data_IF_602524584311
#
_entry.id   IF_602524584311
#
_cell.length_a   1.000
_cell.length_b   1.000
_cell.length_c   1.000
_cell.angle_alpha   90.00
_cell.angle_beta   90.00
_cell.angle_gamma   90.00
#
_symmetry.space_group_name_H-M   'P 1'
#
loop_
_entity.id
_entity.type
_entity.pdbx_description
1 polymer ?
#
# COMPACT_ATOMS: atom_id res chain seq x y z
N UNK A 1 2.30 -8.15 20.92
CA UNK A 1 1.33 -8.08 19.91
C UNK A 1 1.58 -9.09 18.44
N UNK A 2 3.07 -8.83 17.67
CA UNK A 2 2.54 -9.31 16.48
C UNK A 2 3.22 -10.77 16.71
N UNK A 3 4.01 -11.69 17.75
CA UNK A 3 3.97 -12.99 17.82
C UNK A 3 2.12 -13.58 18.34
N UNK A 4 1.56 -12.97 19.02
CA UNK A 4 0.05 -13.28 19.05
C UNK A 4 -0.71 -13.53 17.92
N UNK A 5 -0.57 -12.43 17.22
CA UNK A 5 -0.94 -12.18 15.72
C UNK A 5 -0.88 -13.36 14.57
N UNK A 6 0.67 -13.78 14.68
CA UNK A 6 1.22 -14.63 14.62
C UNK A 6 0.88 -16.06 14.96
N UNK A 7 0.64 -16.05 16.21
CA UNK A 7 -0.08 -17.66 16.73
C UNK A 7 -1.04 -18.02 16.09
N UNK A 8 -1.87 -16.60 16.67
CA UNK A 8 -3.41 -16.81 15.78
C UNK A 8 -3.51 -17.01 14.60
N UNK A 9 -2.85 -17.06 13.86
CA UNK A 9 -2.96 -17.43 12.49
C UNK A 9 -2.25 -18.46 11.97
N UNK A 10 -1.13 -19.01 12.50
CA UNK A 10 -0.65 -20.34 12.38
C UNK A 10 -1.81 -21.35 13.32
N UNK A 11 -2.37 -21.23 14.11
CA UNK A 11 -3.76 -22.24 14.73
C UNK A 11 -4.96 -21.84 13.76
N UNK A 12 -5.14 -20.41 13.27
CA UNK A 12 -6.43 -20.37 12.12
C UNK A 12 -6.15 -21.34 11.03
N UNK A 13 -5.12 -21.66 10.08
CA UNK A 13 -4.11 -22.42 9.27
C UNK A 13 -4.39 -23.52 9.52
N UNK A 14 -3.92 -24.38 11.02
CA UNK A 14 -3.96 -25.52 11.40
C UNK A 14 -5.67 -26.09 11.44
N UNK A 15 -6.56 -25.01 12.11
CA UNK A 15 -7.79 -25.45 11.78
C UNK A 15 -8.57 -25.59 10.35
N UNK A 16 -8.36 -24.74 9.51
CA UNK A 16 -8.81 -24.82 8.33
C UNK A 16 -8.71 -25.83 8.08
N UNK A 17 -6.99 -26.55 7.59
CA UNK A 17 -6.40 -27.68 6.88
C UNK A 17 -7.06 -28.65 7.80
N UNK A 18 -7.25 -29.09 8.94
CA UNK A 18 -7.96 -30.01 9.28
C UNK A 18 -9.34 -29.90 9.45
N UNK A 19 -10.28 -29.11 9.44
CA UNK A 19 -11.37 -29.04 8.58
C UNK A 19 -11.74 -29.55 7.49
N UNK A 20 -10.74 -28.96 6.37
CA UNK A 20 -10.49 -30.04 4.72
C UNK A 20 -10.45 -31.38 5.15
N UNK A 21 -9.44 -31.62 5.24
CA UNK A 21 -9.25 -33.17 5.80
C UNK A 21 -9.91 -34.12 6.39
N UNK A 22 -10.76 -33.35 7.19
CA UNK A 22 -12.12 -34.22 7.86
C UNK A 22 -13.33 -34.21 7.06
N UNK A 23 -13.76 -32.65 6.30
CA UNK A 23 -15.04 -32.93 5.72
C UNK A 23 -14.95 -34.03 4.66
N UNK A 24 -14.02 -34.73 3.96
CA UNK A 24 -14.14 -35.33 3.19
C UNK A 24 -13.25 -36.89 2.97
N UNK A 25 -14.29 -37.92 3.66
CA UNK A 25 -13.31 -38.97 3.64
C UNK A 25 -14.09 -39.76 2.44
N UNK A 26 -13.72 -40.68 1.53
CA UNK A 26 -11.91 -41.07 0.93
C UNK A 26 -11.70 -39.25 1.02
N UNK A 27 -10.61 -39.33 0.95
CA UNK A 27 -9.76 -37.51 0.88
C UNK A 27 -9.23 -37.88 -0.87
N UNK A 28 -9.36 -38.89 -1.53
CA UNK A 28 -9.10 -38.80 -2.92
C UNK A 28 -10.63 -37.91 -3.69
N UNK A 29 -11.45 -37.68 -3.38
CA UNK A 29 -12.38 -37.04 -3.65
C UNK A 29 -12.51 -35.02 -3.30
N UNK A 30 -11.66 -35.28 -1.98
CA UNK A 30 -11.75 -33.89 -2.26
C UNK A 30 -11.18 -32.93 -2.65
N UNK A 31 -9.98 -33.53 -3.65
CA UNK A 31 -9.66 -32.87 -4.94
C UNK A 31 -10.10 -32.70 -6.23
N UNK A 32 -11.73 -33.29 -6.15
CA UNK A 32 -12.01 -33.70 -7.66
C UNK A 32 -12.94 -31.91 -7.68
N UNK A 33 -13.29 -31.54 -8.68
CA UNK A 33 -13.42 -30.02 -9.31
C UNK A 33 -14.59 -30.52 -9.86
N UNK A 34 -15.45 -32.05 -9.32
CA UNK A 34 -16.72 -32.33 -9.97
C UNK A 34 -18.03 -31.71 -9.00
N UNK A 35 -19.14 -30.84 -9.71
CA UNK A 35 -19.59 -29.88 -9.33
C UNK A 35 -20.74 -30.43 -8.53
N UNK A 36 -20.90 -31.80 -8.75
CA UNK A 36 -22.20 -32.44 -8.08
C UNK A 36 -22.00 -32.81 -6.47
N UNK A 37 -20.88 -33.05 -5.80
CA UNK A 37 -20.43 -33.32 -4.71
C UNK A 37 -20.33 -32.64 -3.33
N UNK A 38 -21.49 -32.67 -2.50
CA UNK A 38 -21.41 -31.89 -1.39
C UNK A 38 -20.49 -31.86 -0.25
N UNK A 39 -19.18 -32.34 -0.94
CA UNK A 39 -18.08 -31.96 0.14
C UNK A 39 -16.93 -30.66 -0.78
N UNK A 40 -17.21 -30.39 -1.94
CA UNK A 40 -16.74 -29.17 -2.52
C UNK A 40 -17.34 -27.92 -1.72
N UNK A 41 -18.62 -28.07 -1.33
CA UNK A 41 -19.41 -26.97 -0.55
C UNK A 41 -19.56 -27.37 0.56
N UNK A 42 -18.27 -27.58 1.64
CA UNK A 42 -19.27 -27.79 2.99
C UNK A 42 -19.20 -26.17 3.85
N UNK A 43 -20.35 -26.02 3.99
CA UNK A 43 -20.50 -24.74 5.18
C UNK A 43 -19.93 -24.60 5.89
N UNK A 44 -19.36 -25.55 7.12
CA UNK A 44 -18.28 -25.95 8.25
C UNK A 44 -17.14 -25.15 7.58
N UNK A 45 -16.54 -25.78 6.67
CA UNK A 45 -15.16 -25.50 6.05
C UNK A 45 -15.52 -23.84 5.61
N UNK A 46 -16.23 -23.12 4.84
CA UNK A 46 -16.59 -22.28 4.52
C UNK A 46 -16.77 -21.04 5.67
N UNK A 47 -17.82 -21.53 6.74
CA UNK A 47 -17.81 -20.75 8.16
C UNK A 47 -16.70 -20.44 9.05
N UNK A 48 -15.68 -21.56 9.04
CA UNK A 48 -14.54 -21.66 9.88
C UNK A 48 -13.45 -20.61 9.13
N UNK A 49 -13.47 -21.12 7.93
CA UNK A 49 -12.87 -19.81 6.63
C UNK A 49 -12.85 -18.81 6.99
N UNK A 50 -14.26 -18.43 6.23
CA UNK A 50 -14.57 -16.99 6.70
C UNK A 50 -14.35 -16.20 8.13
N UNK A 51 -14.45 -17.11 9.35
CA UNK A 51 -14.38 -16.28 10.48
C UNK A 51 -13.00 -15.94 11.08
N UNK A 52 -11.92 -16.74 10.65
CA UNK A 52 -10.40 -16.51 10.59
C UNK A 52 -10.04 -15.23 9.91
N UNK A 53 -10.55 -15.47 8.26
CA UNK A 53 -10.07 -14.24 7.31
C UNK A 53 -10.61 -13.28 8.40
N UNK A 54 -11.83 -12.78 8.31
CA UNK A 54 -12.22 -11.22 9.16
C UNK A 54 -11.72 -11.26 10.17
N UNK A 55 -11.36 -12.38 10.97
CA UNK A 55 -11.17 -11.76 12.81
C UNK A 55 -9.55 -11.02 12.42
N UNK A 56 -8.74 -12.09 11.42
CA UNK A 56 -7.13 -11.54 11.23
C UNK A 56 -7.36 -10.76 10.72
N UNK A 57 -8.07 -9.95 10.31
CA UNK A 57 -7.91 -8.73 9.21
C UNK A 57 -8.42 -7.67 10.24
N UNK A 58 -9.32 -7.52 10.88
CA UNK A 58 -9.88 -6.92 12.07
C UNK A 58 -8.36 -6.78 13.10
N UNK A 59 -7.97 -8.30 13.28
CA UNK A 59 -6.95 -7.93 14.37
C UNK A 59 -5.61 -7.04 13.88
N UNK A 60 -5.21 -7.27 12.46
CA UNK A 60 -4.01 -6.13 11.84
C UNK A 60 -4.53 -4.86 11.72
N UNK A 61 -5.53 -4.90 11.98
CA UNK A 61 -6.62 -2.91 12.02
C UNK A 61 -5.88 -2.81 13.17
N UNK A 62 -6.63 -3.12 13.45
CA UNK A 62 -6.60 -3.08 15.30
C UNK A 62 -4.79 -2.87 16.03
N UNK A 63 -4.17 -3.05 15.26
CA UNK A 63 -2.50 -3.11 15.63
C UNK A 63 -2.09 -1.93 15.14
N UNK A 64 -2.67 -1.84 13.71
CA UNK A 64 -1.88 -0.64 12.76
C UNK A 64 -2.52 0.90 13.47
N UNK A 65 -4.11 0.44 13.41
CA UNK A 65 -4.44 1.90 14.41
C UNK A 65 -4.21 2.39 15.40
N UNK A 66 -3.88 1.88 16.57
CA UNK A 66 -2.83 2.74 17.73
C UNK A 66 -1.61 2.88 17.81
N UNK A 67 -0.88 2.60 16.47
CA UNK A 67 0.35 2.93 16.14
C UNK A 67 0.62 4.26 15.01
N UNK A 68 -0.69 4.17 14.65
CA UNK A 68 -0.87 5.35 13.68
C UNK A 68 -1.40 6.81 14.56
N UNK A 69 -2.27 6.38 15.86
CA UNK A 69 -2.59 7.67 16.66
C UNK A 69 -1.47 8.13 17.53
N UNK A 70 -0.41 7.23 17.78
CA UNK A 70 0.61 7.74 18.48
C UNK A 70 1.75 8.82 17.62
N UNK A 71 1.56 8.47 16.66
CA UNK A 71 2.59 9.23 15.31
C UNK A 71 2.24 11.01 15.26
N UNK A 72 2.82 11.24 15.56
CA UNK A 72 2.52 13.24 15.52
C UNK A 72 3.32 13.38 14.30
N UNK A 73 2.92 13.13 13.10
CA UNK A 73 3.33 13.75 11.88
C UNK A 73 2.76 14.96 11.46
N UNK A 74 3.98 15.52 10.55
CA UNK A 74 3.45 16.11 9.57
C UNK A 74 2.48 16.47 8.95
N UNK A 75 1.53 17.19 8.11
CA UNK A 75 0.52 17.77 7.64
C UNK A 75 0.69 16.23 6.20
N UNK A 76 2.24 16.78 5.63
CA UNK A 76 2.42 15.86 4.25
C UNK A 76 2.36 14.31 4.26
N UNK A 77 2.97 13.95 6.05
CA UNK A 77 3.02 12.38 5.88
C UNK A 77 1.55 11.79 6.58
N UNK A 78 0.32 12.72 6.97
CA UNK A 78 -0.71 12.21 6.86
C UNK A 78 -1.47 11.89 5.85
N UNK A 79 -1.25 12.02 4.49
CA UNK A 79 -2.09 11.71 3.62
C UNK A 79 -2.27 10.65 3.18
N UNK A 80 -0.75 10.01 3.07
CA UNK A 80 -0.93 8.13 2.70
C UNK A 80 -1.39 7.32 3.91
N UNK A 81 -1.05 7.51 4.89
CA UNK A 81 -1.71 7.35 6.08
C UNK A 81 -2.96 6.92 6.16
N UNK A 82 -4.38 8.23 5.79
CA UNK A 82 -4.98 8.19 5.67
C UNK A 82 -5.94 7.15 4.38
N UNK A 83 -5.07 7.29 3.29
CA UNK A 83 -4.73 6.32 1.99
C UNK A 83 -4.81 4.93 2.85
N UNK A 84 -4.26 4.46 3.32
CA UNK A 84 -4.18 2.82 3.78
C UNK A 84 -4.80 2.63 4.69
N UNK A 85 -5.28 3.69 5.63
CA UNK A 85 -6.49 2.84 6.34
C UNK A 85 -7.80 2.89 5.70
N UNK A 86 -8.06 3.49 5.05
CA UNK A 86 -9.35 3.61 3.86
C UNK A 86 -9.27 2.34 3.27
N UNK A 87 -8.10 2.30 2.66
CA UNK A 87 -7.64 0.81 1.95
C UNK A 87 -8.28 -0.38 2.77
N UNK A 88 -7.76 -0.59 4.11
CA UNK A 88 -7.64 -1.63 4.59
C UNK A 88 -9.35 -1.45 5.04
N UNK A 89 -9.95 -0.70 5.38
CA UNK A 89 -11.32 -0.45 5.66
C UNK A 89 -11.49 -1.49 4.41
N UNK A 90 -11.33 -0.98 3.66
CA UNK A 90 -12.84 -1.67 2.50
C UNK A 90 -12.09 -3.23 1.89
N UNK A 91 -10.90 -3.56 2.46
CA UNK A 91 -10.64 -4.91 2.41
C UNK A 91 -11.33 -5.72 3.53
N UNK A 92 -11.60 -5.53 4.32
CA UNK A 92 -12.65 -5.86 5.53
C UNK A 92 -14.21 -6.03 4.66
N UNK A 93 -14.70 -5.11 4.18
CA UNK A 93 -15.95 -5.04 3.55
C UNK A 93 -15.83 -5.89 2.13
N UNK A 94 -14.58 -6.31 1.79
CA UNK A 94 -14.41 -6.89 0.13
C UNK A 94 -14.98 -8.69 0.91
N UNK A 95 -14.03 -8.83 2.07
CA UNK A 95 -14.10 -9.86 2.78
C UNK A 95 -15.70 -10.75 3.22
N UNK A 96 -16.42 -9.74 4.15
CA UNK A 96 -17.85 -9.81 4.18
C UNK A 96 -18.58 -10.46 3.03
N UNK A 97 -18.15 -9.45 2.13
CA UNK A 97 -19.36 -9.35 0.80
C UNK A 97 -18.95 -10.93 0.27
N UNK A 98 -17.78 -11.51 0.42
CA UNK A 98 -17.72 -12.39 -0.64
C UNK A 98 -17.76 -13.79 0.05
N UNK A 99 -18.15 -13.81 1.58
CA UNK A 99 -18.41 -14.53 2.34
C UNK A 99 -20.14 -14.41 2.75
N UNK A 100 -20.86 -13.45 2.41
CA UNK A 100 -22.00 -13.33 2.06
C UNK A 100 -22.83 -13.80 1.03
N UNK A 101 -21.73 -13.33 -0.23
CA UNK A 101 -22.02 -14.22 -1.45
C UNK A 101 -22.58 -15.88 -1.41
N UNK A 102 -21.25 -16.18 -1.20
CA UNK A 102 -21.16 -17.46 -1.42
C UNK A 102 -22.07 -18.56 -0.05
N UNK A 103 -22.43 -17.81 0.73
CA UNK A 103 -23.73 -18.51 2.07
C UNK A 103 -24.94 -18.62 1.01
N UNK A 104 -25.31 -17.08 0.73
CA UNK A 104 -26.45 -16.86 0.11
C UNK A 104 -26.90 -17.30 -0.97
N UNK A 105 -25.55 -17.44 -1.84
CA UNK A 105 -25.94 -17.47 -3.57
C UNK A 105 -25.15 -18.68 -4.09
N UNK A 106 -24.69 -19.78 -3.36
CA UNK A 106 -23.64 -20.51 -3.71
C UNK A 106 -23.65 -20.92 -5.27
N UNK A 107 -24.48 -20.91 -6.51
CA UNK A 107 -24.78 -20.58 -7.39
C UNK A 107 -23.78 -19.53 -8.85
N UNK A 108 -23.95 -18.33 -7.73
CA UNK A 108 -23.39 -17.63 -8.48
C UNK A 108 -21.80 -17.42 -8.22
N UNK A 109 -21.08 -17.16 -9.65
CA UNK A 109 -19.83 -16.74 -9.04
C UNK A 109 -19.03 -15.51 -8.56
N UNK A 110 -19.66 -14.78 -8.75
CA UNK A 110 -19.30 -13.50 -8.03
C UNK A 110 -18.62 -13.22 -7.33
N UNK A 111 -18.41 -14.02 -6.01
CA UNK A 111 -17.67 -14.15 -4.63
C UNK A 111 -16.19 -14.24 -5.37
N UNK A 112 -16.04 -15.10 -6.06
CA UNK A 112 -14.16 -15.24 -7.04
C UNK A 112 -13.82 -13.19 -7.03
N UNK A 113 -15.14 -12.96 -7.91
CA UNK A 113 -14.77 -11.43 -8.11
C UNK A 113 -13.88 -10.65 -7.29
N UNK A 114 -14.93 -10.61 -6.05
CA UNK A 114 -14.73 -10.04 -4.45
C UNK A 114 -13.92 -10.38 -4.15
N UNK A 115 -13.18 -11.48 -3.93
CA UNK A 115 -12.36 -12.13 -2.99
C UNK A 115 -10.69 -11.91 -4.05
N UNK A 116 -10.57 -11.56 -5.39
CA UNK A 116 -9.96 -10.99 -6.26
C UNK A 116 -9.41 -9.28 -6.10
N UNK A 117 -10.43 -8.54 -6.01
CA UNK A 117 -10.25 -7.56 -5.21
C UNK A 117 -9.88 -7.36 -3.81
N UNK A 118 -10.56 -8.28 -3.06
CA UNK A 118 -9.71 -8.50 -1.81
C UNK A 118 -8.07 -8.63 -1.53
N UNK A 119 -7.62 -9.58 -2.61
CA UNK A 119 -6.05 -9.89 -2.84
C UNK A 119 -5.42 -8.68 -3.21
N UNK A 120 -5.90 -8.17 -3.96
CA UNK A 120 -5.48 -6.95 -5.02
C UNK A 120 -5.18 -5.97 -4.32
N UNK A 121 -6.01 -5.71 -3.48
CA UNK A 121 -6.12 -4.20 -2.33
C UNK A 121 -5.23 -4.55 -1.05
N UNK A 122 -4.85 -5.90 -0.57
CA UNK A 122 -3.70 -6.50 0.04
C UNK A 122 -2.40 -6.27 -0.50
N UNK A 123 -1.67 -6.14 -1.52
CA UNK A 123 -1.02 -5.97 -2.70
C UNK A 123 -0.46 -4.92 -2.45
N UNK A 124 -1.42 -3.89 -2.62
CA UNK A 124 -1.73 -1.98 -3.00
C UNK A 124 -1.28 -1.85 -1.05
N UNK A 125 -1.92 -1.91 -0.21
CA UNK A 125 -1.61 -1.81 0.87
C UNK A 125 0.07 -2.27 1.06
N UNK A 126 0.06 -3.19 1.23
CA UNK A 126 1.53 -3.74 1.06
C UNK A 126 3.13 -2.84 0.19
N UNK A 127 2.70 -2.48 -0.96
CA UNK A 127 3.28 -1.75 -1.16
C UNK A 127 3.10 -0.31 -1.27
N UNK A 128 2.19 0.45 -0.78
CA UNK A 128 1.98 1.71 -0.62
C UNK A 128 3.14 3.03 0.36
N UNK A 129 3.76 1.81 1.20
CA UNK A 129 5.06 2.31 1.96
C UNK A 129 6.31 2.84 1.29
N UNK A 130 6.70 1.57 0.07
CA UNK A 130 7.64 1.60 -0.79
C UNK A 130 7.34 3.03 -1.97
N UNK A 131 6.25 2.79 -2.31
CA UNK A 131 5.77 4.14 -3.73
C UNK A 131 6.10 5.49 -2.72
N UNK A 132 5.55 5.78 -1.52
CA UNK A 132 5.67 7.28 -0.78
C UNK A 132 7.06 7.32 -0.75
N UNK A 133 8.05 6.31 -0.19
CA UNK A 133 9.01 6.61 -0.10
C UNK A 133 10.17 7.30 -1.76
N UNK A 134 9.41 6.34 -2.27
CA UNK A 134 10.13 6.68 -4.09
C UNK A 134 9.63 7.74 -3.97
N UNK A 135 8.53 8.22 -3.99
CA UNK A 135 8.01 9.76 -4.28
C UNK A 135 8.82 11.01 -3.72
N UNK A 136 8.69 10.66 -2.16
CA UNK A 136 9.26 11.35 -1.47
C UNK A 136 11.02 11.89 -1.69
N UNK A 137 12.13 10.63 -2.55
CA UNK A 137 12.85 10.95 -2.99
C UNK A 137 13.08 11.19 -4.01
N UNK A 138 12.07 10.74 -4.89
CA UNK A 138 11.84 11.88 -5.87
C UNK A 138 11.35 13.50 -6.36
N UNK A 139 10.97 13.91 -5.38
CA UNK A 139 11.21 15.30 -5.25
C UNK A 139 11.88 15.82 -4.28
N UNK A 140 12.52 15.22 -3.63
CA UNK A 140 13.67 15.94 -2.75
C UNK A 140 14.41 15.75 -3.96
N UNK A 141 15.07 15.00 -4.94
CA UNK A 141 15.97 15.29 -6.09
C UNK A 141 15.48 16.16 -6.85
N UNK A 142 14.23 15.99 -7.49
CA UNK A 142 13.94 17.18 -8.11
C UNK A 142 14.07 18.85 -7.57
N UNK A 143 13.42 18.66 -5.98
CA UNK A 143 13.58 19.94 -5.85
C UNK A 143 15.47 20.48 -5.38
N UNK A 144 16.32 19.36 -5.38
CA UNK A 144 17.96 19.78 -5.29
C UNK A 144 17.83 20.26 -6.56
N UNK A 145 17.36 19.80 -7.78
CA UNK A 145 18.03 20.01 -9.19
C UNK A 145 17.48 21.53 -9.09
N UNK A 146 16.09 21.89 -8.68
CA UNK A 146 15.79 23.53 -9.17
C UNK A 146 16.22 24.24 -8.57
N UNK A 147 16.96 23.53 -7.27
CA UNK A 147 17.51 25.04 -6.01
C UNK A 147 19.05 24.82 -6.83
N UNK A 148 19.41 23.93 -7.23
CA UNK A 148 21.13 23.74 -7.71
C UNK A 148 21.09 24.67 -9.15
N UNK A 149 19.67 24.97 -9.57
CA UNK A 149 20.07 25.76 -11.02
C UNK A 149 19.65 27.13 -11.16
N UNK A 150 18.50 27.25 -9.88
CA UNK A 150 18.68 28.81 -9.45
C UNK A 150 20.13 29.38 -8.92
N UNK A 151 20.92 29.10 -8.20
CA UNK A 151 21.95 29.17 -7.71
C UNK A 151 23.41 29.29 -8.39
N UNK A 152 22.71 28.12 -9.78
CA UNK A 152 23.07 28.81 -11.03
C UNK A 152 23.32 29.59 -11.79
N UNK A 153 22.06 29.79 -11.65
CA UNK A 153 21.92 31.40 -12.82
C UNK A 153 21.89 32.73 -11.78
N UNK A 154 21.55 32.47 -10.69
CA UNK A 154 22.76 33.85 -9.58
C UNK A 154 23.45 33.84 -10.33
N UNK A 155 24.57 32.68 -9.72
CA UNK A 155 25.84 33.09 -9.92
C UNK A 155 26.80 33.56 -11.31
N UNK A 156 25.69 33.02 -12.40
CA UNK A 156 25.72 33.97 -14.15
C UNK A 156 25.79 35.36 -14.04
N UNK A 157 24.31 35.65 -13.24
CA UNK A 157 23.92 37.13 -13.05
C UNK A 157 24.68 37.80 -12.16
N UNK A 158 25.83 37.29 -11.07
CA UNK A 158 27.15 38.31 -10.65
C UNK A 158 28.18 38.12 -11.55
N UNK A 159 28.28 37.21 -12.18
CA UNK A 159 29.69 37.40 -12.76
C UNK A 159 29.28 38.02 -14.17
N UNK A 160 28.24 38.26 -14.96
CA UNK A 160 28.27 38.98 -16.16
C UNK A 160 27.90 40.44 -15.31
N UNK A 161 27.38 40.70 -14.10
CA UNK A 161 27.46 42.47 -13.92
C UNK A 161 28.97 42.63 -13.26
N UNK A 162 29.48 41.79 -12.78
CA UNK A 162 31.27 41.68 -12.35
C UNK A 162 31.96 42.28 -13.90
N UNK A 163 31.70 41.34 -14.94
CA UNK A 163 32.06 41.62 -15.80
C UNK A 163 31.98 43.38 -16.81
N UNK A 164 30.67 43.34 -16.58
CA UNK A 164 29.85 44.39 -17.26
C UNK A 164 30.55 46.14 -16.43
N UNK A 165 30.92 45.67 -15.34
CA UNK A 165 31.37 46.82 -14.58
C UNK A 165 32.87 47.13 -14.77
N UNK A 166 33.95 46.33 -14.78
CA UNK A 166 35.48 46.46 -15.16
C UNK A 166 35.38 46.71 -17.04
N UNK A 167 34.34 46.46 -18.08
CA UNK A 167 34.10 46.85 -19.27
C UNK A 167 33.72 48.17 -19.47
N UNK A 168 33.47 48.90 -18.58
CA UNK A 168 32.96 50.20 -18.28
C UNK A 168 34.20 50.74 -18.03
N UNK A 169 34.73 50.82 -17.22
CA UNK A 169 36.10 51.58 -16.51
C UNK A 169 36.89 51.45 -17.03
N UNK A 170 37.77 50.46 -18.09
CA UNK A 170 38.81 50.47 -19.59
C UNK A 170 37.93 51.13 -20.50
N UNK A 171 37.07 51.43 -20.69
CA UNK A 171 35.98 52.16 -21.53
C UNK A 171 36.11 53.55 -21.20
N UNK A 172 35.88 54.03 -20.35
CA UNK A 172 36.36 55.57 -19.26
C UNK A 172 37.71 55.80 -19.78
N UNK A 173 38.85 54.83 -19.65
CA UNK A 173 40.04 55.40 -19.35
C UNK A 173 40.62 55.85 -20.67
N UNK A 174 40.13 54.79 -21.50
CA UNK A 174 40.63 55.07 -23.12
C UNK A 174 40.07 56.01 -23.85
N UNK A 175 39.09 56.69 -23.70
CA UNK A 175 38.51 58.54 -24.16
C UNK A 175 39.25 58.98 -23.22
N UNK A 176 39.67 58.84 -22.12
CA UNK A 176 40.22 60.15 -21.83
C UNK A 176 41.69 60.50 -22.19
N UNK A 177 42.46 59.26 -22.73
CA UNK A 177 44.04 59.09 -23.68
C UNK A 177 43.88 59.81 -25.13
N UNK A 178 42.37 60.33 -25.15
CA UNK A 178 42.40 60.79 -26.79
C UNK A 178 41.81 62.01 -26.96
N UNK A 179 41.81 62.77 -25.82
CA UNK A 179 41.56 64.37 -25.64
C UNK A 179 43.01 64.78 -25.58
#
# INVERSE_FOLDING_TARGET
MVNICAAYTVIGYVATQTVVFWACHPSSDAFDVSPWRRCAIDTRYLVVQAVFDISSDVALFSVIMPTLWRLELAWQDKVPLLLTFSMAIYLILCAITSNVFILFYPANECYHFWRMRQAAGGIYISNLPYVWSSVRNLLLFVRRKVVRQDIGLERLHETVGSGNSTMDEERSSISMERE
#
